data_IF_609701381122
#
_entry.id   IF_609701381122
#
_cell.length_a   1.000
_cell.length_b   1.000
_cell.length_c   1.000
_cell.angle_alpha   90.00
_cell.angle_beta   90.00
_cell.angle_gamma   90.00
#
_symmetry.space_group_name_H-M   'P 1'
#
loop_
_entity.id
_entity.type
_entity.pdbx_description
1 polymer ?
#
# COMPACT_ATOMS: atom_id res chain seq x y z
N UNK A 1 22.02 45.37 49.63
CA UNK A 1 20.28 45.83 49.50
C UNK A 1 20.03 45.91 48.30
N UNK A 2 18.98 45.08 48.11
CA UNK A 2 17.72 45.30 46.72
C UNK A 2 18.00 45.53 45.36
N UNK A 3 18.35 45.08 44.32
CA UNK A 3 17.00 43.92 43.77
C UNK A 3 16.48 44.04 41.93
N UNK A 4 16.28 43.82 41.22
CA UNK A 4 15.78 43.56 40.21
C UNK A 4 15.94 43.68 38.68
N UNK A 5 16.29 42.67 37.86
CA UNK A 5 15.55 42.51 36.72
C UNK A 5 15.52 43.56 35.69
N UNK A 6 15.50 43.31 34.47
CA UNK A 6 15.22 43.53 33.02
C UNK A 6 15.73 42.60 32.09
N UNK A 7 15.20 41.79 31.32
CA UNK A 7 15.39 41.18 30.16
C UNK A 7 15.36 41.96 28.97
N UNK A 8 16.35 41.52 28.19
CA UNK A 8 15.88 41.60 26.41
C UNK A 8 16.46 40.28 25.64
N UNK A 9 16.04 39.38 25.45
CA UNK A 9 15.13 39.38 23.92
C UNK A 9 15.98 39.54 23.00
N UNK A 10 16.74 38.73 22.14
CA UNK A 10 17.03 39.05 21.04
C UNK A 10 16.69 37.95 20.21
N UNK A 11 15.90 38.72 19.82
CA UNK A 11 14.93 37.42 18.24
C UNK A 11 15.56 37.48 16.94
N UNK A 12 15.80 36.37 16.80
CA UNK A 12 16.37 36.33 15.68
C UNK A 12 15.42 35.37 14.99
N UNK A 13 15.10 36.34 13.70
CA UNK A 13 14.94 36.21 12.57
C UNK A 13 15.29 35.15 11.79
N UNK A 14 14.33 33.95 11.22
CA UNK A 14 14.92 33.49 10.82
C UNK A 14 13.65 32.91 9.43
N UNK A 15 14.18 33.37 8.53
CA UNK A 15 13.92 33.01 7.20
C UNK A 15 12.45 32.57 7.11
N UNK A 16 11.57 32.69 6.80
CA UNK A 16 10.34 33.07 5.73
C UNK A 16 10.66 32.16 4.40
N UNK A 17 10.10 30.74 3.80
CA UNK A 17 10.71 29.81 2.99
C UNK A 17 9.26 29.88 2.41
N UNK A 18 9.31 29.31 1.14
CA UNK A 18 7.62 29.28 0.36
C UNK A 18 7.34 27.89 0.20
N UNK A 19 5.79 27.86 0.27
CA UNK A 19 5.44 26.67 0.19
C UNK A 19 3.83 26.97 -0.01
N UNK A 20 2.73 27.07 -0.82
CA UNK A 20 1.36 26.48 -1.31
C UNK A 20 0.45 26.97 -0.60
N UNK A 21 0.62 27.02 1.02
CA UNK A 21 0.18 27.57 2.20
C UNK A 21 -0.34 28.61 2.06
N UNK A 22 0.02 29.78 1.64
CA UNK A 22 0.28 31.22 1.29
C UNK A 22 -0.93 31.94 0.29
N UNK A 23 -1.73 30.67 -0.13
CA UNK A 23 -2.93 31.18 -0.83
C UNK A 23 -4.14 30.82 0.25
N UNK A 24 -4.00 30.22 1.37
CA UNK A 24 -4.81 30.08 1.80
C UNK A 24 -5.12 31.02 3.27
N UNK A 25 -3.40 31.40 3.38
CA UNK A 25 -3.80 32.77 4.79
C UNK A 25 -4.63 34.03 4.60
N UNK A 26 -5.26 34.22 3.73
CA UNK A 26 -5.99 35.76 3.84
C UNK A 26 -7.13 35.69 4.70
N UNK A 27 -7.77 34.88 5.27
CA UNK A 27 -8.90 34.11 6.51
C UNK A 27 -8.34 34.17 7.64
N UNK A 28 -7.28 33.71 7.84
CA UNK A 28 -7.00 32.57 9.04
C UNK A 28 -5.95 33.86 9.95
N UNK A 29 -5.71 35.05 9.67
CA UNK A 29 -4.92 36.15 10.64
C UNK A 29 -5.79 36.57 11.63
N UNK A 30 -7.31 36.22 11.85
CA UNK A 30 -7.45 37.19 13.36
C UNK A 30 -7.63 35.86 14.54
N UNK A 31 -7.10 34.25 14.05
CA UNK A 31 -7.09 33.66 14.94
C UNK A 31 -6.07 33.06 15.44
N UNK A 32 -4.76 34.30 15.68
CA UNK A 32 -3.84 34.28 16.26
C UNK A 32 -3.60 34.04 17.82
N UNK A 33 -4.06 33.03 18.60
CA UNK A 33 -4.43 33.35 20.28
C UNK A 33 -4.66 31.87 20.58
N UNK A 34 -5.92 31.54 19.88
CA UNK A 34 -6.17 30.18 20.44
C UNK A 34 -5.74 28.93 20.63
N UNK A 35 -5.51 28.52 21.81
CA UNK A 35 -4.88 27.08 21.77
C UNK A 35 -6.06 26.17 22.10
N UNK A 36 -6.00 25.32 21.88
CA UNK A 36 -7.04 24.36 22.03
C UNK A 36 -6.43 22.87 22.63
N UNK A 37 -7.36 21.90 23.62
CA UNK A 37 -6.66 20.98 24.45
C UNK A 37 -7.02 19.61 23.50
N UNK A 38 -6.41 18.39 24.11
CA UNK A 38 -6.83 17.42 23.04
C UNK A 38 -7.91 16.91 22.98
N UNK A 39 -8.51 17.50 23.95
CA UNK A 39 -9.70 16.82 24.41
C UNK A 39 -11.03 17.54 23.31
N UNK A 40 -10.76 19.19 22.94
CA UNK A 40 -11.37 19.93 22.27
C UNK A 40 -11.15 20.05 20.75
N UNK A 41 -9.94 19.57 20.71
CA UNK A 41 -9.27 19.32 18.90
C UNK A 41 -9.99 18.00 18.47
N UNK A 42 -10.62 16.90 19.48
CA UNK A 42 -11.00 15.19 19.25
C UNK A 42 -12.81 15.93 18.70
N UNK A 43 -13.24 16.74 19.09
CA UNK A 43 -14.52 17.39 19.52
C UNK A 43 -14.67 17.75 18.02
N UNK A 44 -13.56 18.05 17.74
CA UNK A 44 -13.86 19.27 16.36
C UNK A 44 -13.13 18.66 15.47
N UNK A 45 -12.76 17.26 15.56
CA UNK A 45 -12.01 16.40 14.53
C UNK A 45 -12.99 15.48 14.20
N UNK A 46 -13.98 15.02 15.63
CA UNK A 46 -15.57 14.13 15.49
C UNK A 46 -16.32 14.12 14.31
N UNK A 47 -16.18 15.47 13.80
CA UNK A 47 -17.62 15.86 12.89
C UNK A 47 -17.26 15.20 11.79
N UNK A 48 -15.52 15.63 11.64
CA UNK A 48 -15.77 15.36 9.99
C UNK A 48 -15.33 13.30 9.48
N UNK A 49 -14.72 13.33 10.99
CA UNK A 49 -13.59 12.06 10.95
C UNK A 49 -14.46 11.20 12.64
N UNK A 50 -15.09 10.01 12.41
CA UNK A 50 -15.80 9.35 13.28
C UNK A 50 -14.74 8.54 13.93
N UNK A 51 -13.81 8.25 13.15
CA UNK A 51 -13.43 6.81 13.18
C UNK A 51 -11.37 7.31 14.52
N UNK A 52 -11.74 8.67 15.42
CA UNK A 52 -10.66 9.34 15.14
C UNK A 52 -10.78 9.20 16.88
N UNK A 53 -9.03 8.95 17.14
CA UNK A 53 -8.84 8.50 18.70
C UNK A 53 -8.02 9.48 19.11
N UNK A 54 -7.78 10.04 20.70
CA UNK A 54 -6.73 10.68 21.25
C UNK A 54 -5.69 9.74 21.25
N UNK A 55 -5.47 8.18 20.96
CA UNK A 55 -4.60 7.48 20.41
C UNK A 55 -4.30 7.78 19.38
N UNK A 56 -4.92 7.69 18.64
CA UNK A 56 -4.69 8.63 16.96
C UNK A 56 -3.78 9.64 16.97
N UNK A 57 -4.13 10.74 17.45
CA UNK A 57 -3.79 11.88 17.68
C UNK A 57 -1.97 12.10 18.10
N UNK A 58 -2.36 11.10 18.98
CA UNK A 58 -0.80 11.10 19.84
C UNK A 58 0.15 10.11 19.31
N UNK A 59 -0.53 9.34 18.76
CA UNK A 59 0.57 8.45 17.41
C UNK A 59 1.25 9.49 16.53
N UNK A 60 0.08 10.49 15.83
CA UNK A 60 0.87 11.11 14.99
C UNK A 60 1.97 12.34 15.50
N UNK A 61 1.52 12.98 16.78
CA UNK A 61 2.37 13.38 17.56
C UNK A 61 3.77 12.70 17.41
N UNK A 62 3.93 11.34 18.39
CA UNK A 62 5.28 10.40 18.10
C UNK A 62 5.96 10.39 17.08
N UNK A 63 5.54 10.35 15.47
CA UNK A 63 5.53 9.85 14.00
C UNK A 63 5.57 11.18 13.91
N UNK A 64 5.91 12.04 14.29
CA UNK A 64 6.71 14.15 13.88
C UNK A 64 5.70 14.82 13.20
N UNK A 65 4.65 14.18 12.88
CA UNK A 65 3.80 14.88 11.79
C UNK A 65 3.01 16.34 12.65
N UNK A 66 3.32 16.33 13.13
CA UNK A 66 2.70 17.26 14.81
C UNK A 66 3.55 17.59 15.78
N UNK A 67 3.63 18.50 16.39
CA UNK A 67 4.58 19.28 17.20
C UNK A 67 3.31 20.46 18.23
N UNK A 68 2.74 19.67 18.93
CA UNK A 68 1.98 20.57 19.86
C UNK A 68 2.67 21.40 20.56
N UNK A 69 2.67 22.44 21.20
CA UNK A 69 3.06 23.15 21.77
C UNK A 69 2.91 22.52 23.73
N UNK A 70 3.99 22.61 24.47
CA UNK A 70 3.70 22.20 25.70
C UNK A 70 3.70 23.07 27.09
N UNK A 71 2.63 23.38 27.58
CA UNK A 71 2.64 24.59 28.42
C UNK A 71 3.85 24.11 29.58
N UNK A 72 4.27 25.53 30.32
CA UNK A 72 4.81 25.09 31.70
C UNK A 72 4.53 23.86 32.27
N UNK A 73 3.14 23.90 32.40
CA UNK A 73 2.11 22.53 33.16
C UNK A 73 2.48 20.68 32.81
N UNK A 74 3.06 20.95 31.02
CA UNK A 74 3.25 19.46 31.29
C UNK A 74 2.06 19.21 30.19
N UNK A 75 0.59 19.92 29.75
CA UNK A 75 -0.34 19.95 28.87
C UNK A 75 -0.20 20.15 27.27
N UNK A 76 -0.44 18.95 26.64
CA UNK A 76 -0.53 19.69 25.16
C UNK A 76 -1.32 20.94 24.24
N UNK A 77 -1.24 21.93 23.87
CA UNK A 77 -1.61 23.08 23.04
C UNK A 77 -1.51 22.20 22.19
N UNK A 78 -3.07 22.66 20.92
CA UNK A 78 -3.06 22.68 19.93
C UNK A 78 -2.68 23.74 19.19
N UNK A 79 -2.20 24.65 18.11
CA UNK A 79 -2.79 25.82 17.33
C UNK A 79 -3.34 25.19 16.24
N UNK A 80 -3.83 26.54 15.67
CA UNK A 80 -4.66 26.30 14.46
C UNK A 80 -4.59 25.71 13.34
N UNK A 81 -3.47 25.72 13.30
CA UNK A 81 -2.61 25.22 11.80
C UNK A 81 -2.09 23.83 12.17
N UNK A 82 -1.92 23.42 13.33
CA UNK A 82 -1.76 22.12 14.00
C UNK A 82 -2.88 21.18 13.49
N UNK A 83 -4.31 21.89 14.22
CA UNK A 83 -5.58 21.07 13.78
C UNK A 83 -5.78 21.19 12.38
N UNK A 84 -5.79 22.08 11.14
CA UNK A 84 -5.28 21.52 10.21
C UNK A 84 -4.47 21.06 9.32
N UNK A 85 -3.71 20.85 10.00
CA UNK A 85 -2.31 20.10 9.76
C UNK A 85 -2.72 18.53 9.84
N UNK A 86 -3.64 18.40 11.31
CA UNK A 86 -4.40 17.33 11.36
C UNK A 86 -5.70 16.63 10.16
N UNK A 87 -6.57 17.52 10.21
CA UNK A 87 -6.94 17.47 9.16
C UNK A 87 -6.77 16.84 7.94
N UNK A 88 -5.76 17.69 7.44
CA UNK A 88 -4.92 17.16 5.91
C UNK A 88 -4.57 15.68 6.35
N UNK A 89 -4.06 15.22 6.94
CA UNK A 89 -3.58 14.17 7.54
C UNK A 89 -4.50 12.71 7.39
N UNK A 90 -5.33 13.22 8.18
CA UNK A 90 -6.55 12.52 8.57
C UNK A 90 -7.50 12.09 7.16
N UNK A 91 -7.73 13.16 6.33
CA UNK A 91 -8.34 12.74 5.08
C UNK A 91 -7.63 11.95 4.02
N UNK A 92 -6.19 12.47 3.95
CA UNK A 92 -5.30 11.66 2.97
C UNK A 92 -5.33 10.13 3.91
N UNK A 93 -5.26 9.79 4.86
CA UNK A 93 -5.20 8.63 5.30
C UNK A 93 -6.18 7.93 4.78
N UNK A 94 -7.80 9.01 4.96
CA UNK A 94 -9.28 8.07 5.00
C UNK A 94 -9.14 8.10 3.07
N UNK A 95 -9.10 8.71 2.52
CA UNK A 95 -9.76 9.08 0.74
C UNK A 95 -8.51 8.05 0.14
N UNK A 96 -6.49 8.63 0.51
CA UNK A 96 -5.80 8.25 -0.56
C UNK A 96 -4.97 7.73 0.37
N UNK A 97 -5.24 6.34 1.33
CA UNK A 97 -4.54 5.82 1.77
C UNK A 97 -3.22 6.03 1.80
N UNK A 98 -2.59 6.97 2.16
CA UNK A 98 -1.26 7.31 2.13
C UNK A 98 -0.82 7.06 3.29
N UNK A 99 0.40 6.14 3.31
CA UNK A 99 1.85 5.96 4.26
C UNK A 99 2.03 7.28 5.34
N UNK A 100 2.21 7.45 6.79
CA UNK A 100 2.89 8.50 7.00
C UNK A 100 3.97 9.24 6.54
N UNK A 101 4.50 8.40 6.04
CA UNK A 101 6.11 9.49 5.65
C UNK A 101 5.62 9.94 3.77
N UNK A 102 4.71 9.62 3.71
CA UNK A 102 4.64 10.20 2.45
C UNK A 102 3.92 11.11 2.73
N UNK A 103 2.70 11.33 3.28
CA UNK A 103 2.22 12.23 3.80
C UNK A 103 3.08 13.67 4.66
N UNK A 104 4.11 12.77 5.23
CA UNK A 104 5.31 14.21 5.91
C UNK A 104 6.24 14.61 4.62
N UNK A 105 6.26 13.89 3.63
CA UNK A 105 7.31 14.67 2.47
C UNK A 105 6.17 15.34 1.82
N UNK A 106 4.71 15.50 1.69
CA UNK A 106 3.99 16.02 1.05
C UNK A 106 3.42 17.43 2.10
N UNK A 107 3.76 17.55 3.04
CA UNK A 107 3.72 18.24 3.90
C UNK A 107 4.94 19.65 4.32
N UNK A 108 6.09 18.99 4.18
CA UNK A 108 7.57 19.65 4.06
C UNK A 108 7.54 20.48 2.86
N UNK A 109 6.40 20.65 1.66
CA UNK A 109 7.21 21.33 0.74
C UNK A 109 8.20 21.24 -0.11
N UNK A 110 8.25 20.82 -1.07
CA UNK A 110 9.30 21.16 -2.10
C UNK A 110 10.07 19.95 -2.17
N UNK A 111 9.86 18.75 -3.37
CA UNK A 111 10.91 18.00 -4.63
C UNK A 111 12.05 17.58 -3.92
N UNK A 112 12.08 16.21 -4.40
CA UNK A 112 13.12 15.23 -5.55
C UNK A 112 12.41 13.50 -5.03
N UNK A 113 11.92 13.54 -6.07
CA UNK A 113 12.12 12.53 -7.24
C UNK A 113 13.44 11.17 -6.44
N UNK A 114 13.00 10.27 -5.40
CA UNK A 114 14.48 9.82 -5.07
C UNK A 114 13.59 8.88 -3.82
N UNK A 115 12.98 8.03 -3.76
CA UNK A 115 12.52 6.64 -3.03
C UNK A 115 12.19 5.65 -4.06
N UNK A 116 12.88 4.70 -4.90
CA UNK A 116 13.25 3.80 -5.77
C UNK A 116 14.39 3.01 -4.92
N UNK A 117 13.63 2.96 -3.34
CA UNK A 117 14.25 1.56 -2.74
C UNK A 117 13.66 1.04 -2.06
N UNK A 118 13.38 -0.56 -1.79
CA UNK A 118 12.35 -1.46 -0.65
C UNK A 118 12.93 -1.72 -0.25
N UNK A 119 13.14 -1.29 1.30
CA UNK A 119 12.97 -1.69 2.44
C UNK A 119 13.22 -1.31 3.34
N UNK A 120 12.37 -1.45 4.74
CA UNK A 120 12.48 -1.07 6.41
C UNK A 120 11.48 0.24 6.44
N UNK A 121 10.88 0.21 7.17
CA UNK A 121 10.25 0.17 8.70
C UNK A 121 9.33 -0.48 9.04
N UNK A 122 8.38 -1.55 9.45
CA UNK A 122 7.45 -1.92 10.63
C UNK A 122 6.62 -1.12 10.53
N UNK A 123 5.10 -1.64 10.09
CA UNK A 123 3.92 -0.96 10.87
C UNK A 123 3.61 -1.86 11.99
N UNK A 124 3.26 -0.93 12.90
CA UNK A 124 2.80 -1.56 14.68
C UNK A 124 1.38 -2.87 15.00
N UNK A 125 1.06 -3.01 13.50
CA UNK A 125 -0.43 -3.87 13.90
C UNK A 125 -0.02 -5.16 13.52
N UNK A 126 1.10 -5.39 13.98
CA UNK A 126 1.39 -7.71 13.77
C UNK A 126 1.38 -7.92 14.95
N UNK A 127 0.09 -8.63 15.67
CA UNK A 127 0.18 -9.34 16.63
C UNK A 127 1.63 -10.54 16.82
N UNK A 128 2.49 -9.99 17.64
CA UNK A 128 3.67 -10.98 17.57
C UNK A 128 3.07 -11.44 18.49
N UNK A 129 3.57 -13.05 18.15
CA UNK A 129 4.10 -14.23 18.38
C UNK A 129 3.89 -15.66 17.94
N UNK A 130 4.99 -15.24 16.27
CA UNK A 130 5.56 -16.72 16.22
C UNK A 130 6.68 -16.69 16.12
N UNK A 131 7.93 -17.10 16.96
CA UNK A 131 9.48 -17.23 16.37
C UNK A 131 9.42 -18.03 15.66
N UNK A 132 9.50 -17.23 14.39
CA UNK A 132 10.73 -18.25 13.17
C UNK A 132 11.82 -18.45 13.64
N UNK A 133 12.05 -20.06 14.17
CA UNK A 133 13.61 -20.53 14.13
C UNK A 133 14.30 -20.89 12.25
N UNK A 134 15.20 -20.28 12.86
CA UNK A 134 15.54 -19.89 11.27
C UNK A 134 16.83 -21.07 10.89
N UNK A 135 16.36 -22.11 10.66
CA UNK A 135 17.01 -23.35 10.16
C UNK A 135 18.48 -22.92 8.70
N UNK A 136 19.72 -22.71 9.16
CA UNK A 136 20.80 -23.01 8.49
C UNK A 136 20.57 -23.82 7.26
N UNK A 137 21.65 -23.43 6.15
CA UNK A 137 22.09 -24.09 5.02
C UNK A 137 22.44 -25.45 4.95
N UNK A 138 22.01 -26.34 3.73
CA UNK A 138 23.42 -27.00 3.15
C UNK A 138 23.51 -26.51 1.72
N UNK A 139 24.49 -26.66 1.62
CA UNK A 139 25.28 -27.10 0.09
C UNK A 139 24.67 -28.44 -0.10
N UNK A 140 24.29 -28.35 -1.34
CA UNK A 140 24.90 -29.89 -2.63
C UNK A 140 24.23 -30.07 -3.53
N UNK A 141 24.35 -30.75 -4.72
CA UNK A 141 24.48 -31.37 -6.12
C UNK A 141 23.56 -31.20 -6.79
N UNK A 142 23.61 -29.89 -7.96
CA UNK A 142 22.93 -30.85 -9.48
C UNK A 142 22.08 -32.00 -9.55
N UNK A 143 21.86 -31.53 -11.09
CA UNK A 143 20.32 -31.40 -12.02
C UNK A 143 20.01 -33.20 -12.38
N UNK A 144 18.78 -33.37 -11.65
CA UNK A 144 18.17 -34.62 -12.56
C UNK A 144 17.79 -34.42 -13.28
N UNK A 145 17.52 -35.13 -14.56
CA UNK A 145 17.39 -35.33 -16.08
C UNK A 145 15.91 -35.48 -16.05
N UNK A 146 15.10 -34.65 -17.11
CA UNK A 146 13.40 -35.39 -17.53
C UNK A 146 13.85 -36.63 -18.00
N UNK A 147 12.43 -37.17 -17.50
CA UNK A 147 12.07 -37.81 -18.36
C UNK A 147 10.49 -38.34 -18.58
N UNK A 148 10.03 -37.71 -19.94
CA UNK A 148 8.55 -37.52 -20.04
C UNK A 148 7.71 -39.03 -19.32
N UNK A 149 6.26 -38.47 -19.19
CA UNK A 149 5.21 -39.25 -18.73
C UNK A 149 3.78 -38.54 -18.73
N UNK A 150 3.35 -38.46 -20.04
CA UNK A 150 2.13 -37.91 -20.25
C UNK A 150 1.14 -38.38 -19.36
N UNK A 151 0.13 -37.68 -18.93
CA UNK A 151 -1.73 -37.18 -19.25
C UNK A 151 -2.20 -36.29 -17.60
N UNK A 152 -1.64 -34.91 -18.05
CA UNK A 152 -2.94 -34.04 -17.04
C UNK A 152 -2.82 -32.87 -17.44
N UNK A 153 -4.26 -32.48 -17.25
CA UNK A 153 -5.00 -30.98 -17.26
C UNK A 153 -4.32 -30.03 -18.35
N UNK A 154 -5.47 -29.65 -18.78
CA UNK A 154 -5.86 -28.61 -20.15
C UNK A 154 -4.75 -27.09 -19.96
N UNK A 155 -4.44 -26.90 -18.33
CA UNK A 155 -4.20 -25.72 -18.00
C UNK A 155 -2.02 -25.71 -18.48
N UNK A 156 -1.70 -27.45 -18.72
CA UNK A 156 -0.40 -27.04 -19.13
C UNK A 156 0.23 -26.71 -21.06
N UNK A 157 -0.62 -26.54 -21.59
CA UNK A 157 -0.74 -26.07 -23.26
C UNK A 157 -0.37 -24.40 -23.46
N UNK A 158 -1.29 -23.70 -22.70
CA UNK A 158 -1.01 -22.20 -22.88
C UNK A 158 0.23 -21.36 -22.18
N UNK A 159 1.24 -22.44 -21.83
CA UNK A 159 2.28 -22.06 -20.92
C UNK A 159 3.58 -21.47 -22.04
N UNK A 160 3.00 -22.40 -22.93
CA UNK A 160 4.37 -22.11 -24.24
C UNK A 160 4.08 -20.70 -25.15
N UNK A 161 2.64 -20.36 -25.04
CA UNK A 161 2.23 -19.11 -25.74
C UNK A 161 2.73 -17.72 -25.47
N UNK A 162 4.21 -16.80 -26.28
CA UNK A 162 4.56 -16.13 -25.83
C UNK A 162 4.20 -14.71 -27.38
N UNK A 163 3.55 -13.25 -26.30
CA UNK A 163 2.96 -12.43 -26.82
C UNK A 163 4.36 -11.08 -27.61
N UNK A 164 4.28 -10.70 -27.87
CA UNK A 164 4.97 -9.67 -28.16
C UNK A 164 4.24 -8.40 -28.05
N UNK A 165 4.67 -7.10 -27.34
CA UNK A 165 3.69 -5.85 -26.98
C UNK A 165 2.78 -5.15 -28.05
N UNK A 166 3.44 -5.63 -29.56
CA UNK A 166 2.12 -5.27 -30.64
C UNK A 166 1.06 -6.50 -30.55
N UNK A 167 1.60 -7.57 -30.30
CA UNK A 167 0.46 -9.00 -30.39
C UNK A 167 -0.57 -8.85 -29.15
N UNK A 168 -0.02 -8.32 -27.66
CA UNK A 168 -0.80 -8.17 -26.74
C UNK A 168 -1.86 -6.94 -26.90
N UNK A 169 -1.46 -5.61 -27.33
CA UNK A 169 -2.42 -4.63 -27.84
C UNK A 169 -3.18 -5.01 -28.98
N UNK A 170 -3.17 -5.81 -29.84
CA UNK A 170 -3.66 -6.92 -31.06
C UNK A 170 -5.10 -7.42 -30.09
N UNK A 171 -4.66 -8.55 -29.56
CA UNK A 171 -5.31 -9.78 -28.83
C UNK A 171 -6.28 -9.32 -28.12
N UNK A 172 -5.56 -8.14 -27.20
CA UNK A 172 -6.63 -7.88 -25.95
C UNK A 172 -7.60 -6.60 -26.01
N UNK A 173 -7.17 -5.43 -27.22
CA UNK A 173 -7.76 -4.80 -27.54
C UNK A 173 -7.46 -3.19 -26.48
N UNK A 174 -6.27 -3.48 -25.64
CA UNK A 174 -6.02 -2.10 -24.82
C UNK A 174 -5.59 -1.44 -25.37
N UNK A 175 -5.17 -0.04 -25.15
CA UNK A 175 -4.65 1.07 -25.61
C UNK A 175 -2.91 1.01 -24.86
N UNK A 176 -1.89 1.44 -25.65
CA UNK A 176 -0.70 1.95 -25.27
C UNK A 176 -0.06 2.23 -24.00
N UNK A 177 -1.66 3.59 -23.39
CA UNK A 177 -1.27 4.41 -22.57
C UNK A 177 -1.75 2.79 -21.19
N UNK A 178 -2.48 2.56 -21.17
CA UNK A 178 -3.45 1.75 -20.28
C UNK A 178 -1.94 0.48 -19.78
N UNK A 179 -1.49 0.12 -21.12
CA UNK A 179 -0.46 -1.02 -21.04
C UNK A 179 0.70 -0.85 -20.99
N UNK A 180 1.45 0.44 -20.77
CA UNK A 180 2.17 1.21 -19.77
C UNK A 180 1.74 1.51 -18.40
N UNK A 181 0.48 1.81 -18.18
CA UNK A 181 0.51 2.22 -17.16
C UNK A 181 0.38 0.61 -16.03
N UNK A 182 0.09 -0.63 -16.66
CA UNK A 182 -0.33 -1.48 -16.16
C UNK A 182 1.75 -2.13 -15.88
N UNK A 183 2.50 -2.07 -16.63
CA UNK A 183 3.64 -2.16 -16.21
C UNK A 183 4.38 -1.31 -15.27
N UNK A 184 3.79 0.49 -15.18
CA UNK A 184 4.58 0.93 -14.19
C UNK A 184 4.01 0.50 -12.83
N UNK A 185 2.73 -0.07 -12.75
CA UNK A 185 1.93 -0.63 -11.24
C UNK A 185 3.05 -2.01 -10.84
N UNK A 186 3.71 -2.56 -12.36
CA UNK A 186 4.14 -4.02 -12.16
C UNK A 186 2.63 -4.85 -11.93
N UNK A 187 2.06 -5.01 -12.42
CA UNK A 187 1.06 -5.65 -12.55
C UNK A 187 1.31 -6.58 -13.65
N UNK A 188 1.82 -6.64 -15.03
CA UNK A 188 2.19 -7.15 -15.52
C UNK A 188 3.70 -6.81 -15.74
N UNK A 189 4.62 -7.93 -16.07
CA UNK A 189 5.92 -7.95 -16.14
C UNK A 189 6.99 -8.27 -17.49
N UNK A 190 7.24 -7.51 -18.17
CA UNK A 190 7.70 -7.81 -19.72
C UNK A 190 8.87 -8.59 -19.46
N UNK A 191 9.51 -10.04 -20.09
CA UNK A 191 10.77 -10.49 -19.94
C UNK A 191 11.03 -10.12 -21.37
N UNK A 192 12.59 -9.45 -21.13
CA UNK A 192 13.49 -8.96 -22.34
C UNK A 192 13.64 -10.37 -22.95
N UNK A 193 13.88 -10.21 -23.72
CA UNK A 193 14.25 -11.55 -25.26
C UNK A 193 14.80 -10.86 -26.00
N UNK A 194 16.06 -10.48 -25.65
CA UNK A 194 16.76 -10.01 -27.12
C UNK A 194 16.87 -8.42 -26.57
N UNK A 195 16.59 -7.83 -27.82
CA UNK A 195 15.90 -6.26 -27.47
C UNK A 195 14.55 -6.16 -27.57
N UNK A 196 13.21 -7.46 -27.43
CA UNK A 196 12.01 -7.19 -27.66
C UNK A 196 11.10 -7.80 -26.00
N UNK A 197 10.27 -6.65 -26.04
CA UNK A 197 9.49 -7.32 -24.67
C UNK A 197 8.42 -8.57 -24.99
N UNK A 198 8.46 -9.34 -24.42
CA UNK A 198 7.81 -10.60 -24.74
C UNK A 198 6.54 -11.01 -23.34
N UNK A 199 5.49 -11.59 -23.42
CA UNK A 199 4.64 -11.44 -22.25
C UNK A 199 4.27 -13.27 -22.72
N UNK A 200 3.62 -13.58 -21.33
CA UNK A 200 3.25 -14.63 -21.13
C UNK A 200 1.90 -15.12 -21.41
N UNK A 201 1.37 -16.11 -22.02
CA UNK A 201 -0.63 -16.08 -21.93
C UNK A 201 -0.95 -15.53 -20.57
N UNK A 202 -0.65 -15.53 -19.23
CA UNK A 202 -0.92 -15.23 -18.10
C UNK A 202 -1.08 -13.95 -17.94
N UNK A 203 -0.07 -13.06 -18.45
CA UNK A 203 0.13 -12.28 -18.64
C UNK A 203 -0.81 -11.00 -19.65
N UNK A 204 -1.34 -11.83 -20.81
CA UNK A 204 -2.42 -11.35 -21.75
C UNK A 204 -3.36 -11.40 -20.94
N UNK A 205 -4.01 -12.43 -20.26
CA UNK A 205 -5.48 -12.65 -19.93
C UNK A 205 -5.43 -11.26 -18.50
N UNK A 206 -4.42 -11.14 -18.24
CA UNK A 206 -4.34 -9.90 -16.60
C UNK A 206 -4.76 -8.70 -17.27
N UNK A 207 -3.80 -8.44 -18.59
CA UNK A 207 -4.09 -7.23 -19.68
C UNK A 207 -5.58 -6.80 -19.99
N UNK A 208 -5.97 -8.45 -20.27
CA UNK A 208 -7.06 -7.92 -21.01
C UNK A 208 -8.53 -7.74 -20.01
N UNK A 209 -7.95 -8.61 -18.56
CA UNK A 209 -9.03 -8.41 -17.66
C UNK A 209 -9.05 -6.70 -16.84
N UNK A 210 -7.63 -6.16 -17.02
CA UNK A 210 -7.21 -4.87 -16.37
C UNK A 210 -8.00 -4.08 -17.57
N UNK A 211 -7.64 -3.70 -18.48
CA UNK A 211 -8.51 -3.59 -19.54
C UNK A 211 -10.14 -2.81 -19.30
N UNK A 212 -10.60 -4.34 -19.34
CA UNK A 212 -11.96 -4.27 -19.44
C UNK A 212 -12.41 -3.25 -18.09
N UNK A 213 -11.79 -3.70 -16.52
CA UNK A 213 -12.22 -2.52 -15.92
C UNK A 213 -11.48 -1.27 -15.85
N UNK A 214 -10.94 -0.82 -16.67
CA UNK A 214 -10.30 0.42 -16.99
C UNK A 214 -11.57 1.06 -18.37
N UNK A 215 -11.86 0.64 -19.21
CA UNK A 215 -13.45 0.75 -19.71
C UNK A 215 -14.59 1.06 -18.64
N UNK A 216 -14.58 0.23 -17.31
CA UNK A 216 -15.80 0.65 -16.65
C UNK A 216 -15.08 1.85 -15.77
N UNK A 217 -14.40 2.01 -15.74
CA UNK A 217 -14.17 3.54 -15.09
C UNK A 217 -13.02 3.31 -13.59
N UNK A 218 -12.69 1.92 -13.82
CA UNK A 218 -11.80 1.63 -12.95
C UNK A 218 -10.21 2.34 -13.33
N UNK A 219 -9.71 2.93 -12.70
CA UNK A 219 -8.35 3.37 -12.70
C UNK A 219 -7.35 2.19 -12.33
N UNK A 220 -6.21 2.17 -13.06
CA UNK A 220 -5.20 1.11 -13.13
C UNK A 220 -4.61 0.99 -11.64
N UNK A 221 -4.27 2.04 -10.87
CA UNK A 221 -3.92 2.38 -9.55
C UNK A 221 -4.91 1.36 -8.84
N UNK A 222 -6.11 1.72 -8.83
CA UNK A 222 -7.37 0.79 -8.27
C UNK A 222 -6.57 -0.76 -7.96
N UNK A 223 -6.54 -0.84 -8.93
CA UNK A 223 -5.67 -2.46 -9.46
C UNK A 223 -4.62 -3.21 -8.50
N UNK A 224 -3.96 -1.99 -8.08
CA UNK A 224 -2.84 -2.38 -7.44
C UNK A 224 -3.39 -2.51 -5.82
N UNK A 225 -4.12 -2.44 -5.24
CA UNK A 225 -4.81 -3.04 -4.01
C UNK A 225 -5.56 -4.18 -4.77
N UNK A 226 -5.48 -4.67 -5.38
CA UNK A 226 -6.28 -6.40 -5.86
C UNK A 226 -4.65 -7.09 -6.11
N UNK A 227 -3.83 -6.35 -6.22
CA UNK A 227 -2.20 -7.22 -6.53
C UNK A 227 -1.62 -7.58 -5.43
N UNK A 228 -1.72 -5.98 -4.55
CA UNK A 228 -1.15 -6.61 -3.22
C UNK A 228 -1.80 -7.67 -2.58
N UNK A 229 -3.69 -7.58 -2.43
CA UNK A 229 -3.73 -8.72 -1.34
C UNK A 229 -3.59 -10.33 -2.41
N UNK A 230 -3.81 -10.44 -3.68
CA UNK A 230 -3.36 -11.67 -4.53
C UNK A 230 -1.56 -11.80 -4.25
N UNK A 231 -1.03 -10.70 -3.76
CA UNK A 231 0.28 -11.49 -3.03
C UNK A 231 0.35 -11.83 -1.90
N UNK A 232 -0.37 -11.59 -0.96
CA UNK A 232 -0.82 -12.17 0.29
C UNK A 232 -1.27 -13.10 0.00
N UNK A 233 -2.14 -13.43 -0.94
CA UNK A 233 -2.21 -14.85 -0.51
C UNK A 233 -1.66 -16.08 -1.90
N UNK A 234 -0.87 -15.59 -2.02
CA UNK A 234 -0.18 -16.30 -2.68
C UNK A 234 1.37 -16.70 -1.29
N UNK A 235 1.68 -15.80 -0.42
CA UNK A 235 2.68 -15.90 0.85
C UNK A 235 1.65 -16.61 1.52
N UNK A 236 0.75 -16.94 1.50
CA UNK A 236 0.10 -17.86 2.74
C UNK A 236 0.11 -19.10 2.13
N UNK A 237 -0.44 -19.58 0.95
CA UNK A 237 0.02 -20.55 0.19
C UNK A 237 1.26 -21.08 0.48
N UNK A 238 2.03 -20.02 0.21
CA UNK A 238 3.72 -20.88 -0.20
C UNK A 238 4.11 -21.72 0.98
N UNK A 239 3.79 -21.55 2.11
CA UNK A 239 4.44 -22.45 3.06
C UNK A 239 4.01 -23.68 3.11
N UNK A 240 2.71 -23.78 2.88
CA UNK A 240 1.89 -25.55 2.88
C UNK A 240 2.11 -26.05 1.64
N UNK A 241 1.98 -25.67 0.67
CA UNK A 241 2.53 -26.21 -0.49
C UNK A 241 4.28 -26.82 -0.26
N UNK A 242 5.08 -25.27 -0.12
CA UNK A 242 6.20 -26.40 0.27
C UNK A 242 6.56 -27.30 1.08
N UNK A 243 5.84 -27.13 2.27
CA UNK A 243 5.99 -28.11 2.98
C UNK A 243 5.27 -29.57 2.26
N UNK A 244 4.38 -29.62 1.60
CA UNK A 244 3.89 -30.97 0.73
C UNK A 244 4.98 -31.45 -0.12
N UNK A 245 5.85 -30.44 -0.91
CA UNK A 245 6.59 -30.74 -1.97
C UNK A 245 8.01 -31.04 -1.44
N UNK A 246 8.31 -30.80 0.04
CA UNK A 246 9.38 -30.92 0.85
C UNK A 246 9.36 -32.79 1.11
N UNK A 247 8.35 -33.32 1.02
CA UNK A 247 8.02 -34.57 1.89
C UNK A 247 8.67 -35.52 0.71
N UNK A 248 9.69 -36.62 1.14
CA UNK A 248 10.43 -37.88 0.07
C UNK A 248 8.98 -38.59 -0.55
N UNK A 249 8.69 -38.38 -1.27
CA UNK A 249 7.67 -39.34 -1.95
C UNK A 249 7.51 -39.23 -3.24
N UNK A 250 7.65 -40.35 -4.24
CA UNK A 250 7.44 -39.77 -5.74
C UNK A 250 6.32 -39.28 -6.36
N UNK A 251 5.10 -39.05 -5.86
CA UNK A 251 3.93 -38.30 -5.61
C UNK A 251 3.78 -36.66 -5.11
N UNK A 252 4.95 -36.61 -4.52
CA UNK A 252 4.89 -35.21 -3.24
C UNK A 252 4.83 -33.96 -4.44
N UNK A 253 5.03 -34.04 -5.07
CA UNK A 253 4.77 -33.14 -6.60
C UNK A 253 3.79 -32.87 -7.17
N UNK A 254 3.11 -33.62 -6.90
CA UNK A 254 1.37 -33.73 -7.71
C UNK A 254 0.65 -33.46 -6.88
N UNK A 255 0.81 -34.22 -5.78
CA UNK A 255 0.12 -33.62 -4.43
C UNK A 255 0.09 -32.43 -4.14
N UNK A 256 1.15 -31.51 -4.09
CA UNK A 256 1.63 -30.28 -4.04
C UNK A 256 0.36 -29.66 -5.41
N UNK A 257 0.87 -30.11 -5.97
CA UNK A 257 -0.01 -29.16 -7.27
C UNK A 257 -1.64 -29.27 -7.14
N UNK A 258 -1.74 -30.76 -6.86
CA UNK A 258 -3.22 -30.63 -6.59
C UNK A 258 -3.57 -29.64 -5.66
N UNK A 259 -3.32 -29.87 -3.93
CA UNK A 259 -3.40 -28.65 -3.01
C UNK A 259 -3.39 -27.48 -3.72
N UNK A 260 -2.43 -26.64 -4.45
CA UNK A 260 -1.98 -25.28 -4.95
C UNK A 260 -3.34 -25.14 -5.65
N UNK A 261 -4.05 -25.90 -6.18
CA UNK A 261 -5.48 -26.30 -7.30
C UNK A 261 -6.49 -25.58 -6.47
N UNK A 262 -6.43 -26.75 -5.41
CA UNK A 262 -7.32 -26.49 -4.79
C UNK A 262 -8.01 -25.33 -3.72
N UNK A 263 -6.20 -24.64 -3.23
CA UNK A 263 -6.78 -23.40 -2.65
C UNK A 263 -6.88 -22.17 -3.41
N UNK A 264 -6.50 -22.29 -4.50
CA UNK A 264 -7.12 -21.37 -5.38
C UNK A 264 -8.13 -21.23 -5.48
N UNK A 265 -8.90 -22.51 -6.18
CA UNK A 265 -10.48 -23.00 -6.27
C UNK A 265 -11.25 -22.64 -4.96
N UNK A 266 -10.43 -22.61 -4.05
CA UNK A 266 -11.40 -21.80 -2.47
C UNK A 266 -11.60 -20.64 -2.28
N UNK A 267 -10.22 -20.44 -2.37
CA UNK A 267 -9.97 -18.89 -2.22
C UNK A 267 -11.12 -18.11 -3.30
N UNK A 268 -11.04 -18.45 -4.40
CA UNK A 268 -11.69 -17.43 -5.20
C UNK A 268 -13.28 -17.43 -4.83
N UNK A 269 -13.71 -18.99 -4.63
CA UNK A 269 -15.00 -18.87 -3.94
C UNK A 269 -15.29 -17.84 -2.80
N UNK A 270 -14.21 -18.13 -2.06
CA UNK A 270 -14.67 -17.40 -0.99
C UNK A 270 -14.17 -16.28 -1.29
N UNK A 271 -13.77 -15.14 -1.99
CA UNK A 271 -13.45 -13.65 -2.35
C UNK A 271 -14.90 -13.56 -2.93
N UNK A 272 -15.42 -14.31 -4.07
CA UNK A 272 -16.80 -14.22 -4.66
C UNK A 272 -17.91 -13.61 -3.32
N UNK A 273 -18.12 -14.92 -2.48
CA UNK A 273 -18.74 -14.96 -1.63
C UNK A 273 -18.79 -13.62 -0.89
N UNK A 274 -17.44 -13.55 -0.58
CA UNK A 274 -17.16 -11.96 0.43
C UNK A 274 -17.87 -10.97 0.29
N UNK A 275 -17.46 -10.77 -1.10
CA UNK A 275 -17.68 -9.24 -2.37
C UNK A 275 -18.95 -9.35 -2.33
N UNK A 276 -20.10 -10.52 -2.86
CA UNK A 276 -21.20 -10.80 -2.62
C UNK A 276 -22.36 -10.29 -1.22
N UNK A 277 -21.52 -10.39 -0.35
CA UNK A 277 -22.12 -10.10 0.83
C UNK A 277 -21.95 -8.83 1.24
N UNK A 278 -20.78 -7.55 0.81
CA UNK A 278 -20.33 -6.77 0.98
C UNK A 278 -21.49 -5.79 0.45
N UNK A 279 -21.75 -5.81 -0.93
CA UNK A 279 -21.91 -5.24 -1.78
C UNK A 279 -23.72 -5.63 -2.09
N UNK A 280 -24.41 -6.75 -0.98
CA UNK A 280 -25.46 -6.94 -0.98
C UNK A 280 -26.50 -6.13 -0.96
N UNK A 281 -26.35 -4.43 -0.18
CA UNK A 281 -26.94 -3.58 0.08
C UNK A 281 -26.65 -2.53 -1.22
N UNK A 282 -25.93 -2.93 -2.21
CA UNK A 282 -26.04 -2.07 -3.45
C UNK A 282 -26.86 -2.42 -4.23
N UNK A 283 -27.80 -3.94 -4.39
CA UNK A 283 -28.68 -3.93 -5.19
C UNK A 283 -30.05 -4.11 -4.87
N UNK A 284 -30.23 -3.44 -3.52
CA UNK A 284 -31.23 -3.37 -3.14
C UNK A 284 -31.81 -1.90 -2.42
N UNK A 285 -32.03 -0.53 -3.37
CA UNK A 285 -31.93 0.49 -2.91
C UNK A 285 -32.91 0.89 -2.10
N UNK A 286 -33.19 1.18 -0.73
CA UNK A 286 -33.93 1.43 0.00
C UNK A 286 -34.83 2.44 -0.31
#
# INVERSE_FOLDING_TARGET
MVSALKRRSSVRVTTCRSGVFASLCSSADEVAGKFFSIGEVLAMLLEEFPDVTISKIRFLESQGLIAPERTTAGYRKFTAEEIERLRFILREQKDNFLPLRVIRDRLEGETSESLLRPEDVTDPSMPRGIRVTSPAHPTSRRPAQRVGGTTGGKIARRGAERFTRAEILDTTGVDEVTLAALEKIKLVRPRMLGTEAVYAASDRDIVHLAGRLTALGIEPRLLMQWRLSSEREADLFTPLVARMASERRDSARDDAEKLLDDLLSLSEELHRAILRNLTAHLRQPE
#
